data_IF_087176695052
#
_entry.id   IF_087176695052
#
_cell.length_a   1.000
_cell.length_b   1.000
_cell.length_c   1.000
_cell.angle_alpha   90.00
_cell.angle_beta   90.00
_cell.angle_gamma   90.00
#
_symmetry.space_group_name_H-M   'P 1'
#
loop_
_entity.id
_entity.type
_entity.pdbx_description
1 polymer ?
#
# COMPACT_ATOMS: atom_id res chain seq x y z
N UNK A 1 6.49 -2.29 -21.04
CA UNK A 1 4.77 -1.20 -20.08
C UNK A 1 5.49 -0.23 -20.78
N UNK A 2 4.91 0.75 -20.87
CA UNK A 2 5.06 2.19 -21.14
C UNK A 2 5.74 2.55 -19.36
N UNK A 3 6.14 3.53 -19.58
CA UNK A 3 6.68 4.11 -17.72
C UNK A 3 5.17 5.02 -17.22
N UNK A 4 5.42 4.67 -16.01
CA UNK A 4 4.32 5.37 -15.56
C UNK A 4 4.17 6.89 -15.19
N UNK A 5 3.76 7.50 -15.25
CA UNK A 5 3.92 8.96 -15.03
C UNK A 5 3.25 9.01 -13.77
N UNK A 6 4.23 9.87 -12.63
CA UNK A 6 2.97 10.12 -11.58
C UNK A 6 3.72 11.87 -11.00
N UNK A 7 2.42 12.28 -10.81
CA UNK A 7 2.64 13.59 -10.97
C UNK A 7 2.15 14.17 -9.15
N UNK A 8 2.80 14.78 -8.62
CA UNK A 8 2.76 15.60 -7.31
C UNK A 8 1.51 16.90 -7.76
N UNK A 9 0.47 16.94 -7.36
CA UNK A 9 -0.37 17.85 -7.93
C UNK A 9 -0.07 19.27 -6.69
N UNK A 10 0.48 20.49 -7.24
CA UNK A 10 0.44 21.66 -6.47
C UNK A 10 -1.28 22.36 -6.25
N UNK A 11 -2.12 22.19 -8.09
CA UNK A 11 -3.20 22.21 -7.81
C UNK A 11 -3.88 21.14 -8.91
N UNK A 12 -4.53 20.35 -8.04
CA UNK A 12 -5.13 18.95 -8.49
C UNK A 12 -6.37 19.51 -10.24
N UNK A 13 -7.30 20.51 -10.26
CA UNK A 13 -7.52 20.66 -11.61
C UNK A 13 -7.19 20.66 -12.16
N UNK A 14 -5.92 21.76 -12.30
CA UNK A 14 -4.73 21.56 -13.30
C UNK A 14 -4.34 20.12 -13.43
N UNK A 15 -3.72 19.68 -12.68
CA UNK A 15 -3.36 18.44 -13.11
C UNK A 15 -3.92 17.27 -13.56
N UNK A 16 -5.23 17.13 -13.15
CA UNK A 16 -5.85 16.53 -13.80
C UNK A 16 -7.02 16.65 -15.20
N UNK A 17 -6.69 17.79 -15.45
CA UNK A 17 -7.29 18.38 -16.84
C UNK A 17 -6.45 18.31 -17.41
N UNK A 18 -5.01 18.24 -17.64
CA UNK A 18 -3.27 17.94 -18.35
C UNK A 18 -3.48 16.83 -18.62
N UNK A 19 -4.07 15.52 -17.42
CA UNK A 19 -3.67 14.00 -17.75
C UNK A 19 -4.94 14.02 -18.62
N UNK A 20 -6.42 14.12 -17.87
CA UNK A 20 -7.17 13.73 -19.19
C UNK A 20 -7.36 13.92 -21.02
N UNK A 21 -6.87 15.48 -20.46
CA UNK A 21 -6.57 15.95 -21.68
C UNK A 21 -4.87 14.85 -23.07
N UNK A 22 -4.53 14.42 -22.24
CA UNK A 22 -2.98 13.64 -22.44
C UNK A 22 -3.65 12.22 -22.92
N UNK A 23 -4.96 11.75 -22.52
CA UNK A 23 -5.61 10.54 -22.78
C UNK A 23 -6.75 10.92 -24.26
N UNK A 24 -6.13 10.48 -25.25
CA UNK A 24 -7.20 10.61 -26.30
C UNK A 24 -8.65 9.49 -25.91
N UNK A 25 -10.00 9.92 -25.83
CA UNK A 25 -11.31 9.32 -25.44
C UNK A 25 -12.47 9.92 -25.79
N UNK A 26 -13.47 9.15 -26.21
CA UNK A 26 -14.60 9.11 -26.40
C UNK A 26 -15.27 9.50 -24.92
N UNK A 27 -15.56 8.61 -23.90
CA UNK A 27 -15.99 8.38 -22.76
C UNK A 27 -15.21 8.67 -21.85
N UNK A 28 -15.76 9.41 -20.50
CA UNK A 28 -15.17 9.43 -19.46
C UNK A 28 -15.83 8.90 -18.41
N UNK A 29 -15.21 8.20 -17.63
CA UNK A 29 -15.93 7.23 -16.37
C UNK A 29 -15.06 7.89 -15.16
N UNK A 30 -15.67 7.69 -13.94
CA UNK A 30 -15.12 7.97 -12.28
C UNK A 30 -15.60 6.87 -11.85
N UNK A 31 -14.92 5.91 -11.13
CA UNK A 31 -14.60 4.59 -10.27
C UNK A 31 -14.24 5.40 -8.79
N UNK A 32 -15.34 5.07 -8.16
CA UNK A 32 -15.35 5.06 -6.64
C UNK A 32 -15.58 4.21 -5.90
N UNK A 33 -15.53 4.09 -4.66
CA UNK A 33 -16.21 3.27 -3.47
C UNK A 33 -17.73 4.31 -3.08
N UNK A 34 -18.11 3.85 -2.39
CA UNK A 34 -19.17 4.67 -1.41
C UNK A 34 -18.29 5.28 -0.41
N UNK A 35 -17.38 5.26 0.22
CA UNK A 35 -16.69 6.26 1.09
C UNK A 35 -16.09 7.45 0.02
N UNK A 36 -15.43 6.85 -0.96
CA UNK A 36 -14.77 7.46 -1.30
C UNK A 36 -15.71 8.85 -2.92
N UNK A 37 -16.77 7.90 -2.50
CA UNK A 37 -18.20 8.78 -3.19
C UNK A 37 -18.67 9.92 -2.29
N UNK A 38 -18.62 9.75 -1.20
CA UNK A 38 -19.44 10.70 -0.53
C UNK A 38 -18.56 12.01 0.10
N UNK A 39 -17.13 11.57 0.12
CA UNK A 39 -15.83 12.36 0.79
C UNK A 39 -15.30 12.44 0.02
N UNK A 40 -14.77 12.33 -1.18
CA UNK A 40 -13.80 12.62 -2.15
C UNK A 40 -14.25 13.11 -3.68
N UNK A 41 -15.37 12.36 -4.00
CA UNK A 41 -15.97 12.78 -5.00
C UNK A 41 -16.15 14.70 -5.20
N UNK A 42 -17.29 15.25 -4.22
CA UNK A 42 -17.35 16.31 -4.04
C UNK A 42 -16.82 17.55 -3.87
N UNK A 43 -15.32 16.87 -3.50
CA UNK A 43 -13.96 17.34 -4.20
C UNK A 43 -13.94 18.23 -5.44
N UNK A 44 -13.96 17.08 -6.30
CA UNK A 44 -13.34 17.08 -7.69
C UNK A 44 -14.61 17.36 -8.62
N UNK A 45 -15.74 17.18 -8.23
CA UNK A 45 -17.42 17.27 -9.20
C UNK A 45 -17.63 18.40 -9.93
N UNK A 46 -16.98 19.59 -9.65
CA UNK A 46 -17.05 20.95 -10.05
C UNK A 46 -16.19 20.96 -11.05
N UNK A 47 -15.24 20.48 -11.11
CA UNK A 47 -14.12 20.75 -12.03
C UNK A 47 -14.46 20.53 -13.78
N UNK A 48 -14.29 21.48 -14.12
CA UNK A 48 -14.47 21.70 -15.90
C UNK A 48 -14.23 20.26 -16.87
N UNK A 49 -13.23 19.78 -16.45
CA UNK A 49 -12.52 18.98 -17.03
C UNK A 49 -13.59 17.31 -16.80
N UNK A 50 -14.25 16.94 -15.61
CA UNK A 50 -14.97 16.09 -15.33
C UNK A 50 -16.90 16.22 -15.60
N UNK A 51 -16.81 17.74 -16.78
CA UNK A 51 -18.22 17.82 -17.34
C UNK A 51 -18.76 16.42 -17.84
N UNK A 52 -19.85 16.05 -17.56
CA UNK A 52 -20.73 14.80 -18.66
C UNK A 52 -19.80 13.35 -18.14
N UNK A 53 -19.21 13.31 -17.16
CA UNK A 53 -18.72 12.11 -16.09
C UNK A 53 -19.34 11.08 -16.21
N UNK A 54 -19.67 9.94 -16.40
CA UNK A 54 -20.84 9.34 -15.91
C UNK A 54 -19.36 8.59 -14.54
N UNK A 55 -20.52 8.37 -13.28
CA UNK A 55 -19.96 8.10 -11.78
C UNK A 55 -20.16 6.30 -11.77
N UNK A 56 -19.50 5.72 -11.30
CA UNK A 56 -19.40 3.98 -11.13
C UNK A 56 -19.00 3.87 -9.75
N UNK A 57 -19.77 3.48 -8.58
CA UNK A 57 -19.60 3.33 -7.49
C UNK A 57 -19.26 1.63 -6.86
N UNK A 58 -18.53 1.36 -6.02
CA UNK A 58 -18.41 -0.06 -5.65
C UNK A 58 -18.63 -0.17 -4.70
N UNK A 59 -18.93 -1.29 -3.33
CA UNK A 59 -18.90 -1.22 -2.09
C UNK A 59 -17.33 -0.75 -1.10
N UNK A 60 -17.61 -0.24 -0.43
CA UNK A 60 -16.51 0.66 0.40
C UNK A 60 -15.78 -0.92 1.04
N UNK A 61 -14.21 -0.51 1.58
CA UNK A 61 -13.21 -1.50 2.09
C UNK A 61 -12.41 -2.32 0.99
N UNK A 62 -11.71 -3.45 1.87
CA UNK A 62 -11.08 -4.46 1.00
C UNK A 62 -11.89 -5.61 0.90
N UNK A 63 -12.67 -5.78 1.98
CA UNK A 63 -13.80 -7.08 1.50
C UNK A 63 -14.90 -6.35 0.17
N UNK A 64 -14.66 -5.86 -0.40
CA UNK A 64 -15.35 -5.65 -2.10
C UNK A 64 -14.43 -5.54 -3.03
N UNK A 65 -12.94 -5.74 -2.68
CA UNK A 65 -11.95 -6.26 -3.71
C UNK A 65 -12.01 -7.68 -4.30
N UNK A 66 -13.45 -7.49 -5.14
CA UNK A 66 -14.34 -8.66 -5.11
C UNK A 66 -13.82 -9.03 -7.13
N UNK A 67 -14.51 -10.48 -7.37
CA UNK A 67 -14.73 -10.77 -8.65
C UNK A 67 -16.20 -10.43 -9.29
N UNK A 68 -17.31 -9.88 -8.22
CA UNK A 68 -18.32 -9.82 -8.21
C UNK A 68 -18.79 -7.58 -8.34
N UNK A 69 -17.77 -7.30 -7.53
CA UNK A 69 -17.18 -5.33 -7.71
C UNK A 69 -16.70 -5.40 -9.22
N UNK A 70 -15.55 -6.10 -9.39
CA UNK A 70 -14.93 -6.27 -10.69
C UNK A 70 -16.20 -6.42 -11.95
N UNK A 71 -17.30 -7.56 -12.30
CA UNK A 71 -17.84 -7.39 -13.13
C UNK A 71 -19.30 -6.59 -12.88
N UNK A 72 -19.37 -6.03 -11.72
CA UNK A 72 -20.11 -4.50 -11.76
C UNK A 72 -19.86 -3.57 -12.75
N UNK A 73 -18.58 -3.19 -12.13
CA UNK A 73 -17.66 -1.84 -12.64
C UNK A 73 -17.58 -2.37 -14.80
N UNK A 74 -17.57 -3.77 -15.17
CA UNK A 74 -17.30 -3.86 -16.69
C UNK A 74 -18.80 -3.47 -16.88
N UNK A 75 -19.86 -4.02 -16.43
CA UNK A 75 -21.36 -4.18 -16.42
C UNK A 75 -21.83 -2.72 -16.65
N UNK A 76 -21.44 -1.92 -15.73
CA UNK A 76 -21.57 -0.36 -15.99
C UNK A 76 -21.09 0.27 -17.19
N UNK A 77 -19.52 0.25 -17.27
CA UNK A 77 -18.77 0.51 -18.38
C UNK A 77 -20.03 -0.31 -19.60
N UNK A 78 -20.30 -1.04 -19.70
CA UNK A 78 -20.70 -1.31 -20.94
C UNK A 78 -22.12 -0.84 -20.79
N UNK A 79 -22.75 -1.00 -20.28
CA UNK A 79 -24.63 -0.36 -20.26
C UNK A 79 -24.57 1.12 -20.73
N UNK A 80 -23.90 1.89 -19.54
CA UNK A 80 -23.30 3.19 -20.17
C UNK A 80 -22.97 3.36 -21.51
N UNK A 81 -22.02 2.62 -22.41
CA UNK A 81 -22.05 2.90 -23.56
C UNK A 81 -20.20 2.87 -23.86
N UNK A 82 -19.79 2.46 -22.44
CA UNK A 82 -18.35 2.09 -22.77
C UNK A 82 -17.69 1.73 -24.09
N UNK A 83 -16.52 2.38 -24.63
CA UNK A 83 -15.70 1.96 -25.67
C UNK A 83 -14.80 1.66 -25.40
N UNK A 84 -13.80 1.15 -26.72
CA UNK A 84 -12.09 0.78 -26.54
C UNK A 84 -11.72 2.23 -26.39
N UNK A 85 -12.16 3.64 -26.67
CA UNK A 85 -11.58 4.71 -26.41
C UNK A 85 -12.00 5.36 -24.94
N UNK A 86 -12.45 4.75 -23.95
CA UNK A 86 -12.99 5.12 -22.91
C UNK A 86 -12.06 5.42 -21.79
N UNK A 87 -12.50 6.41 -20.97
CA UNK A 87 -10.85 6.45 -20.10
C UNK A 87 -11.48 6.60 -18.87
N UNK A 88 -10.98 5.53 -18.00
CA UNK A 88 -11.29 5.46 -16.19
C UNK A 88 -10.66 6.29 -15.80
N UNK A 89 -11.02 7.15 -14.47
CA UNK A 89 -10.25 7.98 -13.31
C UNK A 89 -10.94 7.24 -12.38
N UNK A 90 -9.77 6.77 -11.64
CA UNK A 90 -9.78 5.86 -10.09
C UNK A 90 -10.03 6.94 -8.95
N UNK A 91 -10.64 7.33 -8.68
CA UNK A 91 -10.67 8.46 -7.13
C UNK A 91 -10.94 7.56 -6.12
N UNK A 92 -10.14 7.41 -5.57
CA UNK A 92 -9.88 6.39 -4.67
C UNK A 92 -8.98 5.67 -3.58
N UNK A 93 -9.20 4.78 -2.48
CA UNK A 93 -7.98 3.97 -1.57
C UNK A 93 -7.53 3.13 -2.83
N UNK A 94 -6.46 2.34 -1.77
CA UNK A 94 -5.70 1.13 -2.74
C UNK A 94 -6.58 0.38 -3.46
N UNK A 95 -7.57 0.09 -2.71
CA UNK A 95 -8.85 -1.28 -3.51
C UNK A 95 -9.45 -0.58 -4.59
N UNK A 96 -9.84 0.54 -4.55
CA UNK A 96 -10.15 1.07 -5.82
C UNK A 96 -9.46 1.46 -7.06
N UNK A 97 -8.01 2.05 -6.35
CA UNK A 97 -6.64 1.82 -7.81
C UNK A 97 -7.04 0.41 -8.22
N UNK A 98 -6.43 -0.38 -7.21
CA UNK A 98 -6.41 -1.92 -7.40
C UNK A 98 -7.50 -2.19 -9.09
N UNK A 99 -8.57 -2.38 -7.93
CA UNK A 99 -9.78 -3.28 -9.03
C UNK A 99 -9.99 -2.19 -10.39
N UNK A 100 -10.14 -0.67 -10.35
CA UNK A 100 -10.31 -0.24 -11.64
C UNK A 100 -8.94 -0.34 -12.51
N UNK A 101 -8.15 -0.63 -12.01
CA UNK A 101 -6.59 -0.74 -12.65
C UNK A 101 -7.09 -2.23 -13.57
N UNK A 102 -7.68 -2.80 -12.92
CA UNK A 102 -7.63 -4.29 -13.64
C UNK A 102 -8.57 -4.37 -13.81
N UNK A 103 -10.05 -3.55 -14.01
CA UNK A 103 -11.41 -3.34 -14.61
C UNK A 103 -10.78 -2.87 -16.05
N UNK A 104 -9.79 -1.56 -16.24
CA UNK A 104 -9.74 -0.79 -17.16
C UNK A 104 -8.55 -1.96 -18.19
N UNK A 105 -7.68 -2.58 -17.31
CA UNK A 105 -7.14 -3.48 -18.28
C UNK A 105 -7.35 -4.88 -18.80
N UNK A 106 -8.66 -4.85 -18.54
CA UNK A 106 -9.61 -6.07 -18.93
C UNK A 106 -10.87 -5.72 -19.79
N UNK A 107 -11.53 -4.47 -19.74
CA UNK A 107 -12.50 -3.85 -20.25
C UNK A 107 -11.96 -3.83 -21.92
N UNK A 108 -13.27 -4.77 -22.72
CA UNK A 108 -13.07 -4.16 -24.20
C UNK A 108 -11.20 -4.84 -24.72
N UNK A 109 -10.74 -5.51 -23.81
CA UNK A 109 -8.99 -6.01 -23.90
C UNK A 109 -7.86 -4.47 -23.41
N UNK A 110 -8.74 -3.55 -22.97
CA UNK A 110 -7.28 -2.71 -22.29
C UNK A 110 -8.35 -1.37 -22.30
N UNK A 111 -8.38 -0.20 -21.58
CA UNK A 111 -8.78 0.74 -21.86
C UNK A 111 -7.78 2.01 -20.93
N UNK A 112 -7.53 3.34 -21.34
CA UNK A 112 -7.08 3.92 -20.79
C UNK A 112 -7.63 4.04 -19.39
N UNK A 113 -6.45 4.22 -18.22
CA UNK A 113 -6.91 5.11 -16.77
C UNK A 113 -5.89 6.00 -16.30
N UNK A 114 -6.38 6.63 -15.33
CA UNK A 114 -5.91 7.48 -14.34
C UNK A 114 -6.77 7.13 -13.34
N UNK A 115 -5.13 7.20 -12.02
CA UNK A 115 -5.89 7.08 -10.76
C UNK A 115 -5.36 8.36 -9.87
N UNK A 116 -6.41 8.34 -9.06
CA UNK A 116 -5.90 9.25 -8.51
C UNK A 116 -6.34 9.31 -6.84
N UNK A 117 -5.45 8.72 -5.91
CA UNK A 117 -5.11 8.01 -4.84
C UNK A 117 -5.84 8.91 -3.41
N UNK A 118 -6.54 8.29 -2.58
CA UNK A 118 -7.05 9.14 -1.74
C UNK A 118 -6.95 9.29 -0.43
N UNK A 119 -5.92 7.55 0.12
CA UNK A 119 -5.83 7.63 1.22
C UNK A 119 -3.89 7.51 0.95
N UNK A 120 -3.38 7.79 2.05
CA UNK A 120 -2.08 7.47 1.82
C UNK A 120 -0.92 6.45 1.61
N UNK A 121 -1.40 5.12 2.22
CA UNK A 121 -1.14 4.13 1.51
C UNK A 121 -1.27 3.92 0.23
N UNK A 122 -2.62 4.40 -0.07
CA UNK A 122 -2.43 4.20 -1.49
C UNK A 122 -1.79 5.37 -3.09
N UNK A 123 -1.35 6.40 -1.67
CA UNK A 123 -0.54 7.75 -2.74
C UNK A 123 1.09 6.81 -2.42
N UNK A 124 1.44 6.49 -1.18
CA UNK A 124 2.76 5.66 -1.52
C UNK A 124 3.13 4.74 -1.86
N UNK A 125 2.18 3.89 -2.32
CA UNK A 125 2.24 2.34 -2.32
C UNK A 125 1.50 1.92 -3.57
N UNK A 126 0.17 1.86 -3.00
CA UNK A 126 -0.94 0.90 -3.74
C UNK A 126 -1.03 0.98 -5.43
N UNK A 127 -1.20 2.65 -5.55
CA UNK A 127 -1.32 2.83 -6.61
C UNK A 127 0.37 3.14 -7.45
N UNK A 128 1.11 2.85 -7.07
CA UNK A 128 2.73 3.05 -7.78
C UNK A 128 2.92 1.46 -8.34
N UNK A 129 3.78 1.44 -9.70
CA UNK A 129 4.26 0.41 -9.66
C UNK A 129 3.60 -0.70 -10.27
N UNK A 130 2.22 -0.63 -10.94
CA UNK A 130 0.99 -1.01 -11.85
C UNK A 130 0.75 -2.13 -11.29
N UNK A 131 0.75 -2.86 -10.28
CA UNK A 131 -0.02 -4.36 -9.45
C UNK A 131 -1.29 -3.61 -9.54
N UNK A 132 -2.43 -4.56 -10.44
CA UNK A 132 -3.72 -4.30 -10.49
C UNK A 132 -4.20 -5.56 -9.96
N UNK A 133 -5.67 -5.79 -9.29
CA UNK A 133 -5.86 -6.92 -8.78
C UNK A 133 -7.21 -7.00 -7.92
N UNK A 134 -7.34 -8.23 -7.70
CA UNK A 134 -8.62 -8.44 -6.82
C UNK A 134 -8.50 -9.06 -5.84
N UNK A 135 -9.11 -9.79 -4.94
CA UNK A 135 -8.92 -10.97 -3.89
C UNK A 135 -9.66 -11.82 -4.50
N UNK A 136 -9.57 -13.19 -4.02
CA UNK A 136 -10.00 -14.56 -4.91
C UNK A 136 -9.61 -15.49 -3.99
N UNK A 137 -11.22 -16.38 -3.57
CA UNK A 137 -11.13 -17.77 -2.42
C UNK A 137 -10.94 -17.09 -1.39
N UNK A 138 -10.38 -15.59 -0.72
CA UNK A 138 -9.88 -15.78 0.60
C UNK A 138 -8.57 -15.27 0.60
N UNK A 139 -7.91 -15.34 -0.64
CA UNK A 139 -6.55 -15.12 -0.97
C UNK A 139 -6.59 -13.41 -0.96
N UNK A 140 -5.88 -12.60 -0.36
CA UNK A 140 -5.06 -11.49 -0.70
C UNK A 140 -4.51 -10.73 -2.18
N UNK A 141 -5.04 -9.99 -3.27
CA UNK A 141 -4.12 -9.75 -4.97
C UNK A 141 -3.97 -11.15 -5.55
N UNK A 142 -4.81 -12.07 -5.48
CA UNK A 142 -4.74 -13.25 -6.18
C UNK A 142 -4.45 -13.15 -7.81
N UNK A 143 -5.72 -12.49 -7.92
CA UNK A 143 -5.95 -12.31 -9.65
C UNK A 143 -5.30 -10.94 -9.85
N UNK A 144 -4.68 -10.63 -11.17
CA UNK A 144 -4.24 -9.31 -11.29
C UNK A 144 -3.36 -9.68 -12.46
N UNK A 145 -2.98 -8.16 -13.43
CA UNK A 145 -2.24 -8.08 -14.56
C UNK A 145 -1.56 -6.94 -13.64
N UNK A 146 -0.06 -7.00 -14.32
CA UNK A 146 0.58 -5.81 -14.16
C UNK A 146 0.75 -4.54 -15.60
N UNK A 147 -0.23 -3.93 -15.31
CA UNK A 147 -0.41 -2.33 -15.99
C UNK A 147 -0.99 -0.95 -15.52
N UNK A 148 0.30 -0.54 -15.92
CA UNK A 148 0.32 1.12 -15.48
C UNK A 148 -0.85 1.89 -15.63
N UNK A 149 -1.22 2.40 -14.70
CA UNK A 149 -2.10 3.84 -14.95
C UNK A 149 -1.06 4.73 -16.09
N UNK A 150 -2.27 5.67 -16.91
CA UNK A 150 -1.27 7.10 -18.14
C UNK A 150 -0.82 7.71 -17.17
N UNK A 151 -1.35 7.88 -16.08
CA UNK A 151 -1.12 9.02 -14.95
C UNK A 151 -1.51 8.39 -13.23
N UNK A 152 -0.51 8.83 -12.31
CA UNK A 152 -1.19 8.81 -11.43
C UNK A 152 -0.90 10.24 -10.60
N UNK A 153 -1.86 10.42 -10.04
CA UNK A 153 -1.99 12.39 -9.52
C UNK A 153 -2.12 12.20 -7.91
N UNK A 154 -1.15 12.46 -7.59
CA UNK A 154 -1.04 13.12 -6.02
C UNK A 154 -1.37 14.05 -5.21
N UNK A 155 -2.56 13.98 -4.28
CA UNK A 155 -3.03 15.39 -3.88
C UNK A 155 -3.02 15.15 -2.41
N UNK A 156 -2.45 15.56 -1.31
CA UNK A 156 -2.57 15.62 0.11
C UNK A 156 -3.65 16.19 0.38
N UNK A 157 -4.84 16.55 -0.45
CA UNK A 157 -6.25 17.82 0.19
C UNK A 157 -7.19 16.11 0.85
N UNK A 158 -6.88 14.95 -0.03
CA UNK A 158 -7.78 14.04 -0.03
C UNK A 158 -7.40 13.36 1.73
N UNK A 159 -6.02 13.60 1.92
CA UNK A 159 -5.68 13.27 4.05
C UNK A 159 -6.44 14.39 5.03
N UNK A 160 -7.26 15.30 4.39
CA UNK A 160 -8.22 16.14 5.51
C UNK A 160 -9.51 15.46 5.70
N UNK A 161 -10.14 14.62 4.76
CA UNK A 161 -10.63 13.63 5.99
C UNK A 161 -10.64 12.44 5.92
N UNK A 162 -9.36 12.05 6.06
CA UNK A 162 -8.66 10.75 6.16
C UNK A 162 -8.58 10.99 8.07
N UNK A 163 -9.01 9.32 8.85
CA UNK A 163 -8.75 9.29 9.89
C UNK A 163 -7.34 9.05 10.10
N UNK A 164 -6.93 9.44 11.68
CA UNK A 164 -5.63 8.93 12.03
C UNK A 164 -5.04 7.57 11.32
N UNK A 165 -5.51 6.88 12.09
CA UNK A 165 -5.38 5.13 11.87
C UNK A 165 -5.01 4.82 10.24
N UNK A 166 -5.93 5.44 9.50
CA UNK A 166 -5.23 5.36 7.89
C UNK A 166 -4.24 6.75 7.45
N UNK A 167 -3.59 7.49 8.12
CA UNK A 167 -2.83 8.32 7.95
C UNK A 167 -1.58 7.19 8.30
N UNK A 168 -1.50 6.78 9.36
CA UNK A 168 -0.59 5.80 10.07
C UNK A 168 -0.34 4.57 9.27
N UNK A 169 -1.65 3.77 8.57
CA UNK A 169 -1.35 2.95 7.80
C UNK A 169 -0.37 3.22 6.85
N UNK A 170 -0.43 4.40 5.73
CA UNK A 170 -0.01 4.67 4.91
C UNK A 170 1.39 5.18 5.18
N UNK A 171 1.79 5.82 6.58
CA UNK A 171 2.60 6.00 7.32
C UNK A 171 3.95 5.06 7.27
N UNK A 172 3.65 4.21 7.97
CA UNK A 172 4.36 2.96 7.58
C UNK A 172 4.98 2.48 6.67
N UNK A 173 4.84 2.83 5.59
CA UNK A 173 5.41 2.17 3.90
C UNK A 173 6.60 3.62 3.87
N UNK A 174 5.99 4.23 4.10
CA UNK A 174 7.25 5.65 4.41
C UNK A 174 8.09 5.37 5.15
N UNK A 175 7.94 5.15 6.60
CA UNK A 175 8.93 4.66 6.98
C UNK A 175 9.96 3.85 6.55
N UNK A 176 9.00 2.61 5.97
CA UNK A 176 9.89 1.51 5.37
C UNK A 176 10.70 2.22 3.92
N UNK A 177 10.20 3.09 3.68
CA UNK A 177 10.86 3.78 2.25
C UNK A 177 12.06 4.09 2.72
N UNK A 178 12.50 4.75 4.12
CA UNK A 178 13.07 5.82 4.51
C UNK A 178 14.19 4.94 4.95
N UNK A 179 13.38 3.53 5.72
CA UNK A 179 14.81 2.36 6.00
C UNK A 179 15.58 1.90 4.37
N UNK A 180 14.81 1.59 3.86
CA UNK A 180 15.46 1.05 2.38
C UNK A 180 16.59 2.38 1.75
N UNK A 181 16.11 3.09 2.15
CA UNK A 181 17.03 4.97 1.03
C UNK A 181 18.00 4.99 1.60
N UNK A 182 18.04 5.90 2.41
CA UNK A 182 19.10 6.78 3.39
C UNK A 182 18.67 7.61 5.29
N UNK A 183 19.77 7.88 5.58
CA UNK A 183 19.62 8.07 7.39
C UNK A 183 19.21 9.33 7.18
N UNK A 184 19.17 10.12 6.11
CA UNK A 184 18.29 11.56 6.17
C UNK A 184 16.72 11.98 6.01
N UNK A 185 16.35 10.84 5.17
CA UNK A 185 15.03 10.27 5.35
C UNK A 185 14.49 9.49 6.67
N UNK A 186 15.39 8.68 6.67
CA UNK A 186 14.57 7.83 7.71
C UNK A 186 14.56 8.72 9.00
N UNK A 187 15.41 10.18 9.57
CA UNK A 187 15.10 10.38 10.69
C UNK A 187 14.42 11.78 10.43
N UNK A 188 13.69 12.28 8.89
CA UNK A 188 13.26 13.33 9.08
C UNK A 188 11.88 12.51 9.57
N UNK A 189 11.44 11.06 8.95
CA UNK A 189 10.39 10.80 8.91
C UNK A 189 9.91 10.31 10.59
N UNK A 190 11.13 10.01 11.40
CA UNK A 190 11.07 9.71 12.62
C UNK A 190 10.57 10.88 13.43
N UNK A 191 11.17 11.82 12.80
CA UNK A 191 11.04 13.27 14.09
C UNK A 191 9.48 14.05 13.40
N UNK A 192 8.68 13.42 12.23
CA UNK A 192 7.49 14.42 11.81
C UNK A 192 6.39 14.20 12.70
N UNK A 193 5.84 15.43 13.24
CA UNK A 193 4.67 15.44 14.41
C UNK A 193 3.22 14.60 13.89
N UNK A 194 3.73 13.51 13.65
CA UNK A 194 2.28 12.54 13.33
C UNK A 194 1.30 13.05 14.33
N UNK A 195 1.13 13.26 15.78
CA UNK A 195 0.33 13.54 16.67
C UNK A 195 -0.50 15.02 16.67
N UNK A 196 0.20 16.38 15.53
CA UNK A 196 -0.18 17.60 15.56
C UNK A 196 -1.24 17.89 14.42
N UNK A 197 -2.02 18.70 15.60
CA UNK A 197 -3.75 18.89 15.14
C UNK A 197 -3.63 20.49 14.93
N UNK A 198 -4.20 21.12 13.52
CA UNK A 198 -3.74 20.46 12.41
C UNK A 198 -2.99 19.48 11.52
N UNK A 199 -2.14 18.45 10.94
CA UNK A 199 -1.26 18.15 10.65
C UNK A 199 -0.94 18.53 9.56
N UNK A 200 0.46 19.06 9.54
CA UNK A 200 1.14 19.66 8.61
C UNK A 200 1.33 18.91 7.18
N UNK A 201 0.41 18.92 6.20
CA UNK A 201 0.15 18.27 4.86
C UNK A 201 1.14 18.96 4.12
N UNK A 202 1.73 20.38 4.36
CA UNK A 202 2.80 21.05 2.93
C UNK A 202 4.07 19.55 3.53
N UNK A 203 4.32 19.83 4.51
CA UNK A 203 5.66 19.16 5.00
C UNK A 203 5.05 17.44 4.38
N UNK A 204 4.49 16.95 4.85
CA UNK A 204 4.20 15.77 4.42
C UNK A 204 4.01 15.54 2.85
N UNK A 205 3.47 16.38 1.95
CA UNK A 205 3.43 16.30 0.96
C UNK A 205 4.94 15.95 0.28
N UNK A 206 5.66 17.17 0.92
CA UNK A 206 7.10 16.38 0.12
C UNK A 206 8.11 15.45 0.97
N UNK A 207 7.62 15.01 1.67
CA UNK A 207 8.05 13.78 2.48
C UNK A 207 7.33 12.95 1.36
N UNK A 208 5.91 12.96 1.03
CA UNK A 208 5.17 11.70 0.20
C UNK A 208 6.33 11.63 -1.13
N UNK A 209 6.54 12.86 -1.54
CA UNK A 209 7.40 13.07 -3.26
C UNK A 209 8.44 12.04 -2.89
N UNK A 210 9.45 12.20 -1.62
CA UNK A 210 10.48 11.87 -1.70
C UNK A 210 10.41 10.29 -1.31
N UNK A 211 9.56 9.98 -0.47
CA UNK A 211 8.94 8.43 -0.74
C UNK A 211 8.53 7.34 -1.80
N UNK A 212 7.37 8.52 -2.67
CA UNK A 212 7.35 7.84 -3.94
C UNK A 212 8.79 7.80 -5.21
N UNK A 213 9.27 8.65 -4.82
CA UNK A 213 10.23 8.71 -5.90
C UNK A 213 11.31 7.43 -5.73
N UNK A 214 11.51 7.51 -4.09
CA UNK A 214 12.35 5.84 -3.56
C UNK A 214 11.32 4.55 -4.04
N UNK A 215 10.46 4.74 -4.37
CA UNK A 215 9.54 3.23 -5.07
C UNK A 215 9.43 3.60 -6.39
N UNK A 216 9.30 4.58 -7.27
CA UNK A 216 9.42 5.20 -8.19
C UNK A 216 10.53 3.99 -8.90
N UNK A 217 11.99 4.72 -8.96
CA UNK A 217 13.38 4.06 -8.71
C UNK A 217 13.47 2.27 -8.62
N UNK A 218 12.43 2.13 -7.52
CA UNK A 218 13.37 0.39 -7.86
C UNK A 218 12.40 -0.20 -8.33
N UNK A 219 10.98 0.11 -8.87
CA UNK A 219 10.11 -0.46 -9.99
C UNK A 219 10.20 -0.20 -11.34
N UNK A 220 10.97 0.81 -11.44
CA UNK A 220 11.94 1.32 -12.93
C UNK A 220 13.05 0.42 -13.13
N UNK A 221 13.85 0.01 -11.72
CA UNK A 221 14.69 -0.80 -12.37
C UNK A 221 14.42 -2.23 -12.12
N UNK A 222 13.44 -2.83 -11.18
CA UNK A 222 13.08 -4.38 -11.65
C UNK A 222 11.17 -4.62 -11.52
N UNK A 223 10.95 -4.45 -12.68
CA UNK A 223 9.52 -3.79 -12.53
C UNK A 223 8.91 -5.47 -12.51
N UNK A 224 9.58 -6.35 -12.57
CA UNK A 224 8.94 -8.07 -12.41
C UNK A 224 9.22 -8.39 -11.22
N UNK A 225 10.26 -7.67 -10.21
CA UNK A 225 10.36 -8.18 -8.91
C UNK A 225 11.27 -9.22 -8.98
N UNK A 226 12.21 -9.56 -9.84
CA UNK A 226 13.12 -10.83 -9.33
C UNK A 226 14.40 -10.59 -8.60
N UNK A 227 14.41 -9.00 -8.45
CA UNK A 227 15.52 -8.86 -7.57
C UNK A 227 15.53 -7.13 -6.67
N UNK A 228 15.87 -6.11 -7.23
CA UNK A 228 16.20 -5.13 -6.08
C UNK A 228 14.59 -4.67 -5.66
N UNK A 229 13.64 -4.82 -6.73
CA UNK A 229 12.29 -4.79 -5.98
C UNK A 229 11.48 -5.45 -4.98
N UNK A 230 12.50 -6.53 -4.80
CA UNK A 230 12.27 -7.71 -3.20
C UNK A 230 12.40 -6.63 -2.16
N UNK A 231 13.43 -5.46 -2.32
CA UNK A 231 13.27 -4.79 -1.50
C UNK A 231 12.37 -3.93 -0.39
N UNK A 232 11.35 -3.71 -1.22
CA UNK A 232 9.56 -3.38 -0.95
C UNK A 232 9.04 -4.29 -0.11
N UNK A 233 9.46 -5.52 0.35
CA UNK A 233 9.05 -6.54 0.86
C UNK A 233 9.70 -6.56 2.95
N UNK A 234 10.76 -4.91 2.94
CA UNK A 234 10.89 -5.45 4.23
C UNK A 234 9.48 -5.11 5.37
N UNK A 235 9.83 -5.79 6.19
CA UNK A 235 8.79 -5.65 7.13
C UNK A 235 7.04 -6.74 6.97
N UNK A 236 7.40 -7.11 5.91
CA UNK A 236 6.05 -7.44 5.10
C UNK A 236 6.24 -8.71 4.91
N UNK A 237 7.01 -10.37 5.48
CA UNK A 237 7.30 -11.39 5.88
C UNK A 237 6.70 -11.72 7.07
N UNK A 238 6.85 -11.11 8.21
CA UNK A 238 6.20 -11.24 9.71
C UNK A 238 4.97 -10.27 9.32
N UNK A 239 4.90 -8.78 8.87
CA UNK A 239 3.56 -8.14 8.51
C UNK A 239 2.63 -8.92 7.87
N UNK A 240 2.96 -10.11 7.07
CA UNK A 240 1.50 -11.14 5.82
C UNK A 240 1.40 -11.76 7.01
N UNK A 241 2.01 -12.27 7.92
CA UNK A 241 1.78 -12.95 8.80
C UNK A 241 1.01 -12.59 9.90
N UNK A 242 1.22 -11.92 10.53
CA UNK A 242 0.22 -10.51 11.37
C UNK A 242 -0.93 -10.25 10.63
N UNK A 243 -0.94 -9.90 9.95
CA UNK A 243 -2.36 -9.59 9.71
C UNK A 243 -3.15 -10.53 9.04
N UNK A 244 -2.67 -11.98 8.37
CA UNK A 244 -3.68 -13.21 8.30
C UNK A 244 -3.52 -13.57 9.47
N UNK A 245 -2.98 -13.81 10.29
CA UNK A 245 -3.52 -13.95 11.68
C UNK A 245 -4.65 -13.37 12.82
N UNK A 246 -4.81 -12.32 12.21
CA UNK A 246 -5.69 -11.10 12.89
C UNK A 246 -6.47 -11.30 12.37
N UNK A 247 -7.07 -11.54 10.62
CA UNK A 247 -7.93 -11.80 10.16
C UNK A 247 -8.53 -12.86 10.08
N UNK A 248 -7.86 -14.21 10.42
CA UNK A 248 -8.32 -15.31 10.22
C UNK A 248 -9.21 -15.50 11.47
N UNK A 249 -10.02 -16.93 11.32
CA UNK A 249 -10.76 -17.16 12.52
C UNK A 249 -10.64 -18.00 12.94
N UNK A 250 -8.99 -18.39 12.68
CA UNK A 250 -8.09 -19.21 13.47
C UNK A 250 -7.27 -18.30 14.96
N UNK A 251 -7.28 -16.90 14.47
CA UNK A 251 -7.55 -15.81 15.54
C UNK A 251 -8.61 -15.63 16.96
N UNK A 252 -8.84 -17.37 17.36
CA UNK A 252 -9.99 -17.55 18.30
C UNK A 252 -9.85 -16.95 19.66
N UNK A 253 -8.75 -15.74 19.99
CA UNK A 253 -9.16 -15.04 21.16
C UNK A 253 -9.98 -13.51 20.44
N UNK A 254 -11.12 -13.70 20.37
CA UNK A 254 -11.63 -12.19 20.55
C UNK A 254 -10.70 -10.83 20.73
N UNK A 255 -10.06 -10.83 21.46
CA UNK A 255 -9.09 -9.89 21.63
C UNK A 255 -7.80 -9.23 20.81
N UNK A 256 -7.65 -10.13 20.52
CA UNK A 256 -6.41 -9.89 18.95
C UNK A 256 -7.20 -9.26 17.52
N UNK A 257 -8.42 -9.56 17.59
CA UNK A 257 -9.35 -8.96 16.52
C UNK A 257 -9.77 -7.54 16.72
N UNK A 258 -9.95 -7.21 17.69
CA UNK A 258 -10.22 -5.32 18.43
C UNK A 258 -9.39 -4.68 18.85
N UNK A 259 -8.08 -5.28 18.57
CA UNK A 259 -7.06 -4.67 19.73
C UNK A 259 -6.36 -3.62 19.14
N UNK A 260 -6.38 -3.89 17.34
CA UNK A 260 -5.67 -2.78 16.69
C UNK A 260 -6.11 -2.76 15.37
N UNK A 261 -5.96 -1.45 15.02
CA UNK A 261 -6.67 -1.75 13.39
C UNK A 261 -6.17 -2.61 12.48
N UNK A 262 -7.23 -3.06 11.41
CA UNK A 262 -6.91 -3.94 10.55
C UNK A 262 -6.56 -3.24 9.66
N UNK A 263 -5.58 -3.02 9.16
CA UNK A 263 -5.25 -1.76 8.29
C UNK A 263 -3.86 -2.18 7.75
N UNK A 264 -3.43 -2.37 6.78
CA UNK A 264 -2.22 -3.15 6.10
C UNK A 264 -0.84 -2.56 6.67
N UNK A 265 -0.39 -1.24 7.00
CA UNK A 265 0.64 -0.47 7.37
C UNK A 265 0.78 -0.94 8.90
N UNK A 266 -0.04 -1.09 9.70
CA UNK A 266 -0.08 -1.36 10.97
C UNK A 266 0.69 -2.77 11.31
N UNK A 267 0.27 -3.81 10.28
CA UNK A 267 0.89 -5.11 9.77
C UNK A 267 2.32 -4.71 9.50
N UNK A 268 2.56 -3.88 8.60
CA UNK A 268 4.21 -4.12 7.76
C UNK A 268 4.85 -3.24 9.36
N UNK A 269 4.29 -2.43 10.41
CA UNK A 269 4.91 -1.79 11.25
C UNK A 269 5.17 -2.71 12.32
N UNK A 270 4.53 -3.80 12.38
CA UNK A 270 5.06 -4.82 13.60
C UNK A 270 5.37 -5.91 12.50
N UNK A 271 5.77 -5.96 11.56
CA UNK A 271 7.08 -7.32 10.96
C UNK A 271 8.27 -6.09 10.87
N UNK A 272 8.37 -4.86 10.63
CA UNK A 272 9.10 -4.02 10.76
C UNK A 272 9.90 -4.50 12.14
N UNK A 273 9.72 -4.63 13.41
CA UNK A 273 10.02 -4.63 14.82
C UNK A 273 10.91 -6.52 14.65
N UNK A 274 10.02 -6.79 14.24
CA UNK A 274 10.89 -8.50 13.77
C UNK A 274 12.09 -8.68 13.15
N UNK A 275 11.74 -7.37 11.94
CA UNK A 275 12.52 -8.32 10.37
C UNK A 275 14.01 -7.09 10.77
N UNK A 276 13.63 -5.93 11.70
CA UNK A 276 14.92 -5.02 12.20
C UNK A 276 15.71 -5.82 13.59
N UNK A 277 14.95 -7.06 13.86
CA UNK A 277 15.67 -7.43 15.16
C UNK A 277 16.22 -8.26 14.37
N UNK A 278 15.95 -9.13 13.41
CA UNK A 278 16.56 -10.40 12.63
C UNK A 278 17.63 -9.33 12.05
N UNK A 279 17.46 -8.38 11.45
CA UNK A 279 18.61 -7.38 10.39
C UNK A 279 19.81 -7.27 11.63
N UNK A 280 19.79 -6.68 12.70
CA UNK A 280 20.74 -6.86 13.90
C UNK A 280 21.14 -8.24 14.17
N UNK A 281 20.80 -9.18 14.16
CA UNK A 281 21.52 -10.45 14.80
C UNK A 281 22.04 -11.12 13.38
N UNK A 282 21.79 -10.81 12.03
CA UNK A 282 22.10 -11.13 10.89
C UNK A 282 22.92 -10.89 10.06
N UNK A 283 22.97 -9.56 9.49
CA UNK A 283 23.50 -8.88 9.03
C UNK A 283 24.13 -7.60 10.04
N UNK A 284 23.82 -7.62 10.90
CA UNK A 284 24.66 -6.30 11.71
C UNK A 284 24.20 -4.69 11.83
N UNK A 285 22.95 -4.97 11.33
CA UNK A 285 21.70 -3.71 11.50
C UNK A 285 22.52 -2.96 12.80
N UNK A 286 22.64 -1.28 13.03
CA UNK A 286 23.01 -0.78 14.02
C UNK A 286 21.64 -1.28 15.60
N UNK A 287 22.21 -1.25 16.72
CA UNK A 287 21.15 -1.55 17.35
C UNK A 287 20.25 -0.51 17.75
N UNK A 288 20.89 0.74 17.76
CA UNK A 288 20.62 1.95 18.52
C UNK A 288 19.28 2.34 17.28
N UNK A 289 19.67 2.23 15.91
CA UNK A 289 18.85 2.26 14.95
C UNK A 289 17.70 1.44 15.34
N UNK A 290 18.10 0.17 15.33
CA UNK A 290 16.74 -0.44 15.57
C UNK A 290 15.60 0.03 17.24
N UNK A 291 16.37 0.04 18.26
CA UNK A 291 16.02 0.74 19.27
C UNK A 291 15.02 2.13 18.98
N UNK A 292 15.39 3.17 18.21
CA UNK A 292 14.89 4.45 17.57
C UNK A 292 13.36 3.79 16.61
N UNK A 293 13.58 3.53 15.95
CA UNK A 293 12.56 3.02 15.05
C UNK A 293 11.44 1.88 15.91
N UNK A 294 12.11 1.15 16.58
CA UNK A 294 10.85 0.12 17.42
C UNK A 294 10.12 1.42 18.85
N UNK A 295 10.78 1.85 19.17
CA UNK A 295 10.48 3.06 20.04
C UNK A 295 9.46 3.68 19.48
N UNK A 296 9.87 4.55 18.10
CA UNK A 296 8.67 5.22 17.22
C UNK A 296 7.69 4.19 16.84
N UNK A 297 7.45 2.99 16.30
CA UNK A 297 6.87 2.52 15.64
C UNK A 297 5.65 1.84 17.13
N UNK A 298 6.27 1.55 18.48
CA UNK A 298 5.58 1.49 19.70
C UNK A 298 4.66 2.58 20.17
N UNK A 299 5.10 3.83 19.91
CA UNK A 299 4.83 4.99 20.13
C UNK A 299 3.55 5.44 19.71
N UNK A 300 3.18 5.24 18.13
CA UNK A 300 2.24 5.56 17.36
C UNK A 300 1.22 4.24 16.91
N UNK A 301 1.59 3.24 16.57
CA UNK A 301 1.28 2.14 15.90
C UNK A 301 0.84 0.98 17.44
N UNK A 302 1.17 1.14 18.32
CA UNK A 302 1.21 0.27 19.68
C UNK A 302 1.61 -1.32 19.35
N UNK A 303 1.19 -2.05 19.79
CA UNK A 303 1.40 -3.58 19.63
C UNK A 303 -0.25 -4.66 19.11
N UNK A 304 -0.10 -5.81 18.46
CA UNK A 304 -0.41 -6.66 18.73
C UNK A 304 -0.53 -7.69 19.64
N UNK A 305 -1.40 -7.82 20.38
CA UNK A 305 -0.91 -8.80 21.67
C UNK A 305 -1.09 -10.63 21.37
N UNK A 306 0.10 -10.70 21.42
CA UNK A 306 0.73 -12.30 20.85
C UNK A 306 1.15 -12.86 21.79
N UNK A 307 1.04 -14.31 22.06
CA UNK A 307 1.21 -15.19 23.12
C UNK A 307 2.38 -16.13 22.53
N UNK A 308 3.34 -16.86 23.77
CA UNK A 308 4.27 -18.29 22.75
C UNK A 308 3.16 -19.62 21.96
N UNK A 309 1.98 -19.40 22.52
CA UNK A 309 0.97 -20.38 22.05
C UNK A 309 0.96 -20.08 20.38
N UNK A 310 1.10 -18.78 20.16
CA UNK A 310 0.74 -18.18 18.76
C UNK A 310 1.98 -18.35 17.91
N UNK A 311 2.82 -18.28 18.27
CA UNK A 311 4.40 -18.76 17.20
C UNK A 311 4.08 -19.40 16.09
N UNK A 312 3.63 -21.31 16.88
CA UNK A 312 3.59 -22.48 15.54
C UNK A 312 3.16 -22.02 14.23
N UNK A 313 1.67 -20.66 14.54
CA UNK A 313 0.69 -20.41 13.80
C UNK A 313 1.74 -19.31 12.72
N UNK A 314 2.05 -18.15 13.44
CA UNK A 314 2.49 -17.54 12.69
C UNK A 314 3.64 -17.58 12.03
N UNK A 315 4.22 -18.89 12.06
CA UNK A 315 5.85 -19.41 11.46
C UNK A 315 5.00 -20.14 10.58
N UNK A 316 3.78 -20.61 10.69
CA UNK A 316 3.02 -21.70 9.35
C UNK A 316 2.49 -20.74 8.45
N UNK A 317 1.93 -19.57 8.41
CA UNK A 317 1.65 -18.57 7.58
C UNK A 317 2.82 -17.78 7.16
N UNK A 318 3.83 -17.44 7.56
CA UNK A 318 4.93 -17.20 7.07
C UNK A 318 5.65 -18.17 5.99
N UNK A 319 5.56 -19.25 6.23
CA UNK A 319 5.89 -20.87 5.00
C UNK A 319 4.94 -20.56 3.75
N UNK A 320 3.80 -20.19 4.00
CA UNK A 320 2.76 -19.78 2.64
C UNK A 320 2.60 -18.68 2.28
N UNK A 321 3.87 -17.46 2.70
CA UNK A 321 4.08 -16.39 1.74
C UNK A 321 4.68 -16.96 -0.01
N UNK A 322 4.07 -16.20 -0.34
CA UNK A 322 4.26 -16.23 -2.24
C UNK A 322 5.75 -16.04 -2.38
N UNK A 323 6.25 -15.14 -1.70
CA UNK A 323 7.46 -15.01 -1.98
C UNK A 323 8.42 -16.40 -1.32
N UNK A 324 7.89 -17.19 -0.95
CA UNK A 324 8.70 -18.24 -0.53
C UNK A 324 9.05 -19.51 -1.99
N UNK A 325 10.54 -20.38 -1.58
CA UNK A 325 10.93 -21.13 -2.57
C UNK A 325 11.14 -22.78 -1.92
N UNK A 326 10.17 -23.55 -2.20
CA UNK A 326 10.99 -24.79 -1.48
C UNK A 326 10.19 -24.63 0.29
N UNK A 327 9.71 -23.74 0.82
CA UNK A 327 9.86 -24.14 2.17
C UNK A 327 10.93 -23.60 2.93
N UNK A 328 11.68 -22.16 2.17
CA UNK A 328 12.65 -21.48 2.96
C UNK A 328 11.63 -20.16 2.74
N UNK A 329 11.73 -19.61 3.81
CA UNK A 329 11.42 -18.43 4.52
C UNK A 329 12.29 -17.57 3.95
N UNK A 330 11.93 -16.48 2.98
CA UNK A 330 12.63 -15.08 2.87
C UNK A 330 12.02 -14.33 2.96
N UNK A 331 13.48 -13.46 3.94
CA UNK A 331 13.37 -12.21 4.22
C UNK A 331 14.20 -10.87 3.18
N UNK A 332 13.98 -10.22 3.10
CA UNK A 332 14.71 -8.69 3.25
C UNK A 332 14.88 -7.82 4.52
N UNK A 333 16.50 -7.99 5.07
CA UNK A 333 17.16 -7.79 5.83
C UNK A 333 17.92 -6.29 5.45
N UNK A 334 18.48 -5.66 6.10
CA UNK A 334 18.97 -4.64 6.29
C UNK A 334 20.88 -4.61 7.11
N UNK A 335 21.88 -4.37 6.47
CA UNK A 335 23.10 -3.98 6.65
C UNK A 335 23.34 -2.84 8.03
N UNK A 336 22.32 -2.05 7.20
CA UNK A 336 22.38 -0.83 7.95
C UNK A 336 21.38 0.44 6.94
N UNK A 337 20.86 1.45 7.65
CA UNK A 337 19.86 2.30 6.88
C UNK A 337 20.30 1.94 5.31
N UNK A 338 19.84 1.85 4.20
CA UNK A 338 19.98 1.93 2.45
C UNK A 338 20.49 0.96 2.30
N UNK A 339 21.67 -0.47 3.46
CA UNK A 339 22.44 -1.36 2.79
C UNK A 339 21.42 -2.03 3.09
N UNK A 340 20.52 -2.85 2.00
CA UNK A 340 19.34 -3.70 1.90
C UNK A 340 20.39 -5.53 1.08
N UNK A 341 19.54 -6.24 1.83
CA UNK A 341 19.73 -7.92 2.19
C UNK A 341 18.79 -8.28 1.71
N UNK A 342 18.35 -8.74 0.24
CA UNK A 342 17.34 -9.63 -0.31
C UNK A 342 18.05 -10.69 -0.29
N UNK A 343 16.99 -11.94 -0.03
CA UNK A 343 17.15 -13.37 0.05
C UNK A 343 17.92 -13.88 1.30
N UNK A 344 17.44 -13.13 2.32
CA UNK A 344 18.13 -13.78 3.73
C UNK A 344 17.24 -14.33 3.99
N UNK A 345 17.73 -15.55 4.91
CA UNK A 345 17.00 -16.17 5.46
C UNK A 345 17.18 -16.09 6.82
N UNK A 346 16.15 -17.27 7.89
CA UNK A 346 16.12 -17.36 9.45
C UNK A 346 15.62 -18.65 9.56
N UNK A 347 16.57 -18.98 10.76
CA UNK A 347 16.03 -20.21 11.33
C UNK A 347 14.60 -20.20 12.06
N UNK A 348 13.84 -21.39 11.82
CA UNK A 348 12.72 -21.43 13.33
C UNK A 348 12.97 -21.32 14.84
N UNK A 349 13.85 -21.21 15.12
CA UNK A 349 14.47 -20.48 16.66
C UNK A 349 14.80 -19.27 16.29
N UNK A 350 15.10 -18.33 15.33
CA UNK A 350 15.84 -17.10 15.00
C UNK A 350 14.39 -16.29 14.78
N UNK A 351 13.83 -16.95 14.18
CA UNK A 351 11.60 -16.27 14.22
C UNK A 351 11.19 -16.05 15.76
N UNK A 352 11.53 -17.70 16.51
CA UNK A 352 10.69 -17.22 17.49
C UNK A 352 11.12 -15.87 18.31
N UNK A 353 12.55 -16.02 18.64
CA UNK A 353 13.10 -14.99 19.18
C UNK A 353 12.85 -13.83 18.97
N UNK A 354 13.00 -13.38 17.42
CA UNK A 354 12.85 -11.70 17.08
C UNK A 354 10.86 -11.96 16.90
N UNK A 355 9.96 -12.67 17.19
CA UNK A 355 8.81 -12.66 17.98
C UNK A 355 8.58 -12.47 19.77
N UNK A 356 9.56 -12.79 20.12
CA UNK A 356 9.95 -12.67 21.68
C UNK A 356 10.29 -11.24 21.75
N UNK A 357 11.22 -11.19 20.94
CA UNK A 357 11.90 -9.80 21.03
C UNK A 357 10.48 -8.50 20.50
N UNK A 358 9.58 -8.62 19.70
CA UNK A 358 8.49 -7.87 19.41
C UNK A 358 7.52 -7.98 20.37
N UNK A 359 7.03 -9.41 21.28
CA UNK A 359 6.73 -9.07 22.47
C UNK A 359 6.84 -8.63 24.01
N UNK A 360 8.13 -8.19 24.02
CA UNK A 360 8.40 -8.01 25.41
C UNK A 360 9.40 -7.14 25.04
N UNK A 361 10.44 -6.84 24.21
CA UNK A 361 11.03 -5.28 23.78
C UNK A 361 9.90 -4.15 23.78
#
# INVERSE_FOLDING_TARGET
MTPQQVEIAEHLETSLAKAIAACEHDRLFILTDETTRELCWPVVSGYSCLQGAEVISIGATDTHKTLDSLAHVWEELGRLGGTRHTLLVNIGGGMVTDLGGFAASTFKRGIQYINIPTTLLAMVDASVGGKTGINFRGLKNEIGVFNNAATVILSTQFLRTLDRENILSGYAEMLKHGLISNEAMWAELMNFPLGAEPLDLTTLQRMLADSVAVKQRIVTEDPLEHGLRKALNLGHTVGHAFESFALSTMGTVPSVRNAVPQLHGYFVAYGLVCELYLSTVKTGFPTDKLRQTVSFIREHYGRMPITCDDYPTLFELMTHDKKNTAGTINFTLLGDIGDIRINQTATKEEIYEALDFYREG
#
